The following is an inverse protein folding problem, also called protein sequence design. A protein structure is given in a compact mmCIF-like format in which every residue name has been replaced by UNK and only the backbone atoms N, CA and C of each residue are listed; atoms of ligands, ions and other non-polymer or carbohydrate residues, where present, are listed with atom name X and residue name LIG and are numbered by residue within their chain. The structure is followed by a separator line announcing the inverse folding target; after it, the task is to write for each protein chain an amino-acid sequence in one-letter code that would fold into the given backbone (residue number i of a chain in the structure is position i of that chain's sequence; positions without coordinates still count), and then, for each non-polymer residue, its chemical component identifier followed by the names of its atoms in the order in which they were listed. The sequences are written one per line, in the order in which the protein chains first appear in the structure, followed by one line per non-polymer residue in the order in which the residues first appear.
data_IF_236392085042
#
_entry.id   IF_236392085042
#
_cell.length_a   1.000
_cell.length_b   1.000
_cell.length_c   1.000
_cell.angle_alpha   90.00
_cell.angle_beta   90.00
_cell.angle_gamma   90.00
#
_symmetry.space_group_name_H-M   'P 1'
#
loop_
_entity.id
_entity.type
_entity.pdbx_description
1 polymer ?
#
# COMPACT_ATOMS: atom_id res chain seq x y z
N UNK A 1 16.07 42.12 -15.30
CA UNK A 1 15.24 41.70 -16.06
C UNK A 1 15.15 40.78 -17.18
N UNK A 2 14.61 39.76 -17.26
CA UNK A 2 13.95 38.91 -16.14
C UNK A 2 14.54 37.04 -16.79
N UNK A 3 14.86 36.53 -15.54
CA UNK A 3 13.95 35.16 -15.16
C UNK A 3 13.40 34.71 -15.98
N UNK A 4 13.67 33.69 -16.56
CA UNK A 4 13.41 32.56 -17.36
C UNK A 4 12.91 31.62 -16.24
N UNK A 5 12.64 31.15 -15.89
CA UNK A 5 12.45 29.95 -14.77
C UNK A 5 12.77 28.60 -15.52
N UNK A 6 13.52 28.28 -13.84
CA UNK A 6 13.78 26.71 -13.81
C UNK A 6 12.75 25.99 -14.20
N UNK A 7 12.69 25.06 -15.20
CA UNK A 7 12.02 23.74 -15.51
C UNK A 7 12.68 22.88 -15.49
N UNK A 8 13.48 22.34 -14.67
CA UNK A 8 14.00 20.85 -14.70
C UNK A 8 13.07 20.19 -14.33
N UNK A 9 12.52 19.72 -15.53
CA UNK A 9 11.83 18.41 -15.44
C UNK A 9 12.22 17.31 -14.88
N UNK A 10 12.16 17.41 -13.17
CA UNK A 10 12.21 15.74 -12.72
C UNK A 10 11.25 15.36 -13.30
N UNK A 11 11.93 14.35 -14.08
CA UNK A 11 12.28 13.12 -14.42
C UNK A 11 11.77 12.40 -13.40
N UNK A 12 9.94 12.43 -12.78
CA UNK A 12 10.05 11.35 -11.78
C UNK A 12 10.22 9.93 -12.63
N UNK A 13 11.39 9.66 -12.55
CA UNK A 13 12.25 8.57 -12.44
C UNK A 13 11.31 7.56 -11.45
N UNK A 14 10.11 7.24 -11.93
CA UNK A 14 9.34 5.92 -10.80
C UNK A 14 10.19 4.73 -10.95
N UNK A 15 11.19 5.03 -10.70
CA UNK A 15 12.12 4.16 -9.81
C UNK A 15 11.31 3.48 -8.55
N UNK A 16 10.38 2.65 -8.78
CA UNK A 16 9.54 2.34 -7.71
C UNK A 16 10.38 1.33 -6.96
N UNK A 17 10.73 2.17 -5.93
CA UNK A 17 11.46 1.28 -4.55
C UNK A 17 10.56 0.21 -4.07
N UNK A 18 10.81 -1.03 -4.79
CA UNK A 18 9.86 -2.32 -5.06
C UNK A 18 9.91 -2.82 -3.49
N UNK A 19 11.00 -2.13 -2.53
CA UNK A 19 10.90 -2.52 -1.10
C UNK A 19 10.95 -1.26 -0.09
N UNK A 20 10.28 -1.16 0.74
CA UNK A 20 10.44 0.02 1.65
C UNK A 20 10.77 -0.18 3.43
N UNK A 21 11.40 0.67 3.80
CA UNK A 21 12.27 -0.08 5.35
C UNK A 21 10.86 0.46 6.21
N UNK A 22 11.08 -0.39 7.51
CA UNK A 22 10.12 -0.47 8.57
C UNK A 22 9.33 1.19 8.81
N UNK A 23 11.14 2.20 9.08
CA UNK A 23 10.40 3.14 9.50
C UNK A 23 10.10 3.94 8.38
N UNK A 24 10.34 4.12 7.17
CA UNK A 24 9.97 4.70 6.49
C UNK A 24 8.54 4.60 5.95
N UNK A 25 8.00 2.91 5.98
CA UNK A 25 6.56 2.41 6.33
C UNK A 25 5.71 3.61 7.03
N UNK A 26 6.54 3.39 8.12
CA UNK A 26 5.30 4.02 9.40
C UNK A 26 5.19 5.94 8.90
N UNK A 27 6.55 5.96 8.71
CA UNK A 27 6.45 7.42 8.36
C UNK A 27 5.67 8.06 7.14
N UNK A 28 6.01 7.17 5.99
CA UNK A 28 4.73 7.70 4.87
C UNK A 28 2.89 7.70 5.65
N UNK A 29 2.73 6.33 6.75
CA UNK A 29 1.46 6.57 6.74
C UNK A 29 1.36 7.62 7.99
N UNK A 30 2.31 7.63 8.62
CA UNK A 30 1.84 8.59 9.54
C UNK A 30 1.26 7.31 11.04
N UNK A 31 1.95 6.15 10.95
CA UNK A 31 1.74 5.09 11.88
C UNK A 31 2.44 4.84 13.19
N UNK A 32 2.32 4.65 13.92
CA UNK A 32 3.49 3.93 15.21
C UNK A 32 3.62 2.02 14.84
N UNK A 33 4.71 1.61 15.28
CA UNK A 33 5.00 0.71 15.33
C UNK A 33 4.13 -0.45 16.09
N UNK A 34 2.95 -0.20 16.93
CA UNK A 34 1.99 -0.85 17.87
C UNK A 34 0.99 -1.11 16.47
N UNK A 35 0.63 -0.30 15.94
CA UNK A 35 -0.57 -0.24 14.62
C UNK A 35 0.29 -1.60 13.47
N UNK A 36 1.52 -0.61 13.43
CA UNK A 36 2.30 -1.76 12.07
C UNK A 36 2.04 -3.28 12.80
N UNK A 37 2.42 -3.67 14.02
CA UNK A 37 2.70 -4.78 14.48
C UNK A 37 0.86 -5.48 14.62
N UNK A 38 0.29 -4.86 15.20
CA UNK A 38 -1.22 -5.28 15.40
C UNK A 38 -1.53 -5.37 13.58
N UNK A 39 -1.45 -4.96 12.51
CA UNK A 39 -1.58 -5.07 11.08
C UNK A 39 -1.01 -6.70 10.95
N UNK A 40 0.32 -6.75 11.17
CA UNK A 40 1.26 -7.86 11.02
C UNK A 40 0.21 -9.22 11.66
N UNK A 41 -0.05 -8.67 13.02
CA UNK A 41 -0.66 -9.71 13.84
C UNK A 41 -2.11 -10.75 13.08
N UNK A 42 -3.00 -9.52 12.53
CA UNK A 42 -4.30 -9.70 11.57
C UNK A 42 -3.77 -10.25 10.26
N UNK A 43 -2.49 -10.51 9.44
CA UNK A 43 -2.52 -10.71 8.37
C UNK A 43 -3.19 -9.58 7.24
N UNK A 44 -3.22 -8.66 7.80
CA UNK A 44 -3.44 -7.55 6.76
C UNK A 44 -2.31 -6.57 5.83
N UNK A 45 -1.48 -7.28 6.39
CA UNK A 45 -0.01 -6.73 5.39
C UNK A 45 0.66 -8.45 5.73
N UNK A 46 1.79 -8.26 4.54
CA UNK A 46 2.33 -10.00 4.02
C UNK A 46 3.57 -9.65 5.61
N UNK A 47 4.37 -10.13 6.36
CA UNK A 47 5.29 -10.22 7.16
C UNK A 47 6.58 -9.80 6.42
N UNK A 48 7.61 -8.62 7.00
CA UNK A 48 8.94 -8.11 6.60
C UNK A 48 9.43 -9.09 5.95
N UNK A 49 10.03 -9.32 5.06
CA UNK A 49 11.91 -9.79 4.47
C UNK A 49 13.09 -9.37 5.28
N UNK A 50 13.97 -9.48 5.45
CA UNK A 50 15.09 -9.04 6.65
C UNK A 50 16.41 -8.83 5.44
N UNK A 51 16.62 -7.70 4.99
CA UNK A 51 18.57 -7.21 4.50
C UNK A 51 19.45 -7.65 4.83
N UNK A 52 20.71 -7.82 4.30
CA UNK A 52 21.49 -8.60 4.67
C UNK A 52 22.24 -7.73 6.42
N UNK A 53 21.61 -6.46 6.74
CA UNK A 53 21.65 -5.80 7.35
C UNK A 53 21.02 -6.45 8.76
N UNK A 54 20.06 -7.30 8.44
CA UNK A 54 18.83 -7.69 9.55
C UNK A 54 17.35 -6.66 9.76
N UNK A 55 17.41 -5.43 8.96
CA UNK A 55 16.73 -4.54 8.74
C UNK A 55 15.04 -5.05 8.03
N UNK A 56 13.97 -4.85 8.92
CA UNK A 56 12.83 -5.42 8.17
C UNK A 56 12.46 -4.43 6.32
N UNK A 57 12.21 -4.87 5.90
CA UNK A 57 11.29 -4.34 4.51
C UNK A 57 10.26 -5.32 4.07
N UNK A 58 9.33 -4.09 3.48
CA UNK A 58 8.31 -4.32 3.26
C UNK A 58 8.23 -4.35 1.67
N UNK A 59 7.20 -4.73 1.16
CA UNK A 59 6.92 -4.92 -0.53
C UNK A 59 6.22 -3.28 -0.41
N UNK A 60 6.09 -2.47 -1.78
CA UNK A 60 5.81 -1.90 -1.95
C UNK A 60 4.01 -1.49 -1.51
N UNK A 61 3.52 -2.87 -1.75
CA UNK A 61 2.21 -3.06 -1.87
C UNK A 61 1.74 -2.71 -0.04
N UNK A 62 2.59 -3.13 -0.06
CA UNK A 62 2.16 -3.36 1.75
C UNK A 62 1.81 -1.13 2.43
N UNK A 63 2.12 -0.46 1.48
CA UNK A 63 2.02 0.27 1.68
C UNK A 63 0.42 1.12 1.31
N UNK A 64 -0.16 0.66 0.04
CA UNK A 64 -1.32 1.12 -0.36
C UNK A 64 -2.31 0.36 0.25
N UNK A 65 -2.05 -1.04 0.82
CA UNK A 65 -3.26 -1.87 1.81
C UNK A 65 -2.92 -1.63 3.03
N UNK A 66 -1.94 -0.80 3.95
CA UNK A 66 -2.35 -0.46 5.03
C UNK A 66 -3.33 0.99 5.00
N UNK A 67 -2.44 1.88 3.98
CA UNK A 67 -3.47 3.03 3.74
C UNK A 67 -5.08 2.67 3.66
N UNK A 68 -5.48 1.74 3.04
CA UNK A 68 -6.92 1.43 2.74
C UNK A 68 -6.74 0.52 4.09
N UNK A 69 -6.80 0.08 4.93
CA UNK A 69 -6.62 -0.91 5.98
C UNK A 69 -7.08 0.63 7.17
N UNK A 70 -6.18 1.04 7.13
CA UNK A 70 -6.01 2.70 8.17
C UNK A 70 -7.38 3.63 8.00
N UNK A 71 -7.94 3.44 6.76
CA UNK A 71 -9.20 4.37 6.12
C UNK A 71 -9.91 3.85 6.88
N UNK A 72 -10.31 2.21 6.64
CA UNK A 72 -11.19 1.76 6.75
C UNK A 72 -11.30 1.69 8.85
N UNK A 73 -10.79 1.47 9.19
CA UNK A 73 -10.65 1.62 10.82
C UNK A 73 -11.03 3.14 11.25
N UNK A 74 -10.68 3.87 10.60
CA UNK A 74 -10.68 5.31 11.30
C UNK A 74 -12.16 5.75 11.17
N UNK A 75 -12.38 5.90 9.49
CA UNK A 75 -13.58 6.39 8.74
C UNK A 75 -14.63 5.53 9.26
N UNK A 76 -14.86 4.11 9.03
CA UNK A 76 -16.16 3.65 9.06
C UNK A 76 -15.84 2.80 10.86
N UNK A 77 -14.51 2.94 11.52
CA UNK A 77 -14.83 2.44 12.56
C UNK A 77 -14.91 0.40 13.07
N UNK A 78 -14.03 0.06 11.90
CA UNK A 78 -14.43 -1.36 11.28
C UNK A 78 -12.76 -1.82 12.63
N UNK A 79 -12.84 -2.99 13.35
CA UNK A 79 -12.33 -3.87 13.87
C UNK A 79 -11.01 -4.01 12.99
N UNK A 80 -9.78 -4.50 13.31
CA UNK A 80 -8.50 -4.98 12.55
C UNK A 80 -9.17 -6.60 11.80
N UNK A 81 -9.48 -7.06 12.69
CA UNK A 81 -10.18 -8.49 12.13
C UNK A 81 -11.40 -8.00 10.60
N UNK A 82 -11.82 -7.61 10.73
CA UNK A 82 -12.85 -7.22 10.20
C UNK A 82 -12.06 -6.35 9.05
N UNK A 83 -11.23 -5.61 9.13
CA UNK A 83 -10.51 -4.93 8.32
C UNK A 83 -10.13 -6.06 6.82
N UNK A 84 -9.16 -6.58 8.11
CA UNK A 84 -8.49 -7.99 7.19
C UNK A 84 -9.51 -9.00 6.02
N UNK A 85 -10.51 -9.08 6.44
CA UNK A 85 -11.90 -9.95 5.82
C UNK A 85 -11.99 -8.72 4.54
N UNK A 86 -12.54 -7.52 4.95
CA UNK A 86 -12.91 -6.64 4.35
C UNK A 86 -12.31 -6.49 2.69
N UNK A 87 -10.30 -6.49 3.05
CA UNK A 87 -9.76 -6.30 2.14
C UNK A 87 -9.36 -7.25 1.37
N UNK A 88 -9.87 -8.48 2.06
CA UNK A 88 -9.85 -10.28 1.25
C UNK A 88 -10.73 -10.06 0.15
N UNK A 89 -11.81 -9.49 0.43
CA UNK A 89 -12.92 -9.60 -0.26
C UNK A 89 -13.11 -8.51 -1.32
N UNK A 90 -12.26 -7.68 -0.92
CA UNK A 90 -12.05 -6.37 -2.22
C UNK A 90 -11.09 -6.92 -3.33
N UNK A 91 -10.03 -7.25 -2.96
CA UNK A 91 -8.64 -8.14 -3.60
C UNK A 91 -10.03 -9.33 -4.65
N UNK A 92 -10.76 -10.26 -3.70
CA UNK A 92 -11.64 -10.99 -4.31
C UNK A 92 -12.44 -10.21 -5.65
N UNK A 93 -13.27 -9.17 -5.47
CA UNK A 93 -13.71 -8.64 -6.44
C UNK A 93 -13.07 -7.97 -7.07
N UNK A 94 -11.67 -7.40 -7.23
CA UNK A 94 -10.89 -6.92 -7.99
C UNK A 94 -10.38 -8.05 -9.18
N UNK A 95 -10.34 -9.67 -8.75
CA UNK A 95 -9.79 -10.38 -9.44
C UNK A 95 -10.78 -11.11 -10.43
N UNK A 96 -12.09 -10.56 -9.69
CA UNK A 96 -13.21 -11.46 -10.41
C UNK A 96 -13.73 -10.65 -11.34
N UNK A 97 -13.96 -9.17 -11.00
CA UNK A 97 -14.08 -8.13 -11.93
C UNK A 97 -12.97 -8.62 -13.36
N UNK A 98 -11.88 -8.65 -13.03
CA UNK A 98 -10.59 -8.21 -14.13
C UNK A 98 -11.17 -10.03 -14.91
N UNK A 99 -11.21 -10.90 -14.95
CA UNK A 99 -11.40 -12.20 -15.37
C UNK A 99 -13.05 -12.04 -16.28
N UNK A 100 -13.98 -11.05 -15.31
CA UNK A 100 -14.63 -10.87 -16.25
C UNK A 100 -14.78 -9.59 -17.41
N UNK A 101 -13.80 -8.75 -17.57
CA UNK A 101 -13.48 -7.49 -18.35
C UNK A 101 -12.35 -8.67 -19.31
N UNK A 102 -11.67 -9.38 -18.90
CA UNK A 102 -11.20 -10.08 -20.31
C UNK A 102 -12.03 -11.05 -20.75
N UNK A 103 -13.06 -11.29 -20.56
CA UNK A 103 -13.72 -12.76 -20.84
C UNK A 103 -14.82 -11.67 -21.82
N UNK A 104 -15.24 -10.61 -21.49
CA UNK A 104 -15.86 -9.69 -22.72
C UNK A 104 -15.29 -8.72 -23.28
N UNK A 105 -14.30 -8.54 -23.35
CA UNK A 105 -13.71 -7.56 -23.88
C UNK A 105 -14.19 -6.22 -24.14
N UNK A 106 -14.77 -5.56 -22.77
CA UNK A 106 -15.31 -4.38 -22.80
C UNK A 106 -14.19 -3.08 -22.08
N UNK A 107 -13.32 -2.39 -22.99
CA UNK A 107 -12.79 -1.17 -22.14
C UNK A 107 -13.74 -0.53 -21.29
N UNK A 108 -13.23 0.01 -20.36
CA UNK A 108 -13.48 0.98 -19.39
C UNK A 108 -13.50 2.27 -20.10
N UNK A 109 -14.78 3.22 -19.88
CA UNK A 109 -14.74 4.40 -20.41
C UNK A 109 -14.54 5.62 -19.37
#
# INVERSE_FOLDING_TARGET
MSQDSDIEFVQATFFAKEWVEEEELCMRLGIGYDVLQTCLQWDIITPPIHNEKGVPLYHETAVDRLSRGLRLHRDLGVNWAGIAIILDLLDQLEVMERRIREQTGQPEW
#
